data_IF_386823393471
#
_entry.id   IF_386823393471
#
_cell.length_a   1.000
_cell.length_b   1.000
_cell.length_c   1.000
_cell.angle_alpha   90.00
_cell.angle_beta   90.00
_cell.angle_gamma   90.00
#
_symmetry.space_group_name_H-M   'P 1'
#
loop_
_entity.id
_entity.type
_entity.pdbx_description
1 polymer ?
#
# COMPACT_ATOMS: atom_id res chain seq x y z
N UNK A 1 -3.44 61.91 -34.86
CA UNK A 1 -2.26 61.08 -35.51
C UNK A 1 -1.52 61.08 -34.00
N UNK A 2 -1.77 59.92 -33.45
CA UNK A 2 -0.89 59.72 -32.15
C UNK A 2 -1.37 57.97 -31.61
N UNK A 3 -0.61 57.15 -31.70
CA UNK A 3 -0.60 55.92 -32.05
C UNK A 3 -1.35 55.23 -30.86
N UNK A 4 -1.70 54.22 -30.35
CA UNK A 4 -2.25 53.29 -29.34
C UNK A 4 -1.18 52.46 -28.70
N UNK A 5 -1.59 52.08 -27.34
CA UNK A 5 -0.32 51.02 -26.86
C UNK A 5 -1.41 50.34 -25.55
N UNK A 6 -1.82 48.76 -25.97
CA UNK A 6 -2.68 48.02 -25.44
C UNK A 6 -2.19 47.50 -23.58
N UNK A 7 -2.94 47.47 -23.00
CA UNK A 7 -2.84 46.67 -22.08
C UNK A 7 -2.40 45.12 -22.33
N UNK A 8 -1.51 44.84 -21.44
CA UNK A 8 -0.72 43.74 -21.22
C UNK A 8 -0.45 43.38 -19.87
N UNK A 9 -0.79 42.63 -19.03
CA UNK A 9 -0.82 41.56 -18.17
C UNK A 9 0.46 41.30 -17.74
N UNK A 10 1.66 41.26 -16.86
CA UNK A 10 2.79 41.22 -16.38
C UNK A 10 2.79 40.42 -15.20
N UNK A 11 2.90 39.00 -15.07
CA UNK A 11 2.86 38.11 -14.36
C UNK A 11 4.57 38.07 -13.31
N UNK A 12 4.72 38.65 -12.60
CA UNK A 12 6.22 38.77 -12.51
C UNK A 12 6.40 37.17 -11.46
N UNK A 13 7.32 36.33 -12.43
CA UNK A 13 7.76 35.39 -11.58
C UNK A 13 8.57 36.03 -10.56
N UNK A 14 7.96 35.31 -9.06
CA UNK A 14 8.88 35.31 -7.94
C UNK A 14 10.10 34.12 -8.04
N UNK A 15 11.28 34.68 -8.45
CA UNK A 15 12.32 33.45 -8.16
C UNK A 15 12.77 33.19 -6.61
N UNK A 16 12.76 32.04 -6.34
CA UNK A 16 13.21 31.70 -4.85
C UNK A 16 14.50 31.76 -4.58
N UNK A 17 14.99 31.77 -3.53
CA UNK A 17 16.50 32.02 -3.19
C UNK A 17 16.85 30.92 -3.07
N UNK A 18 18.15 30.67 -3.63
CA UNK A 18 19.00 29.45 -3.71
C UNK A 18 19.47 28.76 -2.14
N UNK A 19 18.94 28.05 -1.83
CA UNK A 19 19.81 27.61 -0.91
C UNK A 19 21.06 27.39 -0.44
N UNK A 20 22.06 28.26 0.48
CA UNK A 20 23.27 28.42 0.30
C UNK A 20 23.97 26.54 0.83
N UNK A 21 23.82 25.71 1.73
CA UNK A 21 24.31 24.99 2.19
C UNK A 21 23.91 23.25 1.87
N UNK A 22 24.21 22.79 0.65
CA UNK A 22 24.08 21.12 -0.11
C UNK A 22 24.33 20.11 1.57
N UNK A 23 25.51 20.56 1.14
CA UNK A 23 26.06 19.66 2.31
C UNK A 23 25.79 19.29 3.89
N UNK A 24 25.00 19.87 4.35
CA UNK A 24 24.30 19.90 5.91
C UNK A 24 22.75 18.93 5.66
N UNK A 25 22.27 19.37 4.29
CA UNK A 25 21.04 18.40 4.19
C UNK A 25 21.34 17.12 3.51
N UNK A 26 22.47 16.83 2.92
CA UNK A 26 22.87 15.44 2.50
C UNK A 26 22.98 14.79 4.18
N UNK A 27 23.84 15.28 5.02
CA UNK A 27 24.22 14.58 5.97
C UNK A 27 23.20 14.17 7.29
N UNK A 28 22.17 15.71 6.91
CA UNK A 28 20.53 15.14 7.65
C UNK A 28 19.83 14.24 7.25
N UNK A 29 19.84 13.80 5.59
CA UNK A 29 19.16 12.68 4.92
C UNK A 29 19.94 11.56 4.91
N UNK A 30 21.15 11.50 5.13
CA UNK A 30 21.98 10.45 5.38
C UNK A 30 21.93 9.52 6.71
N UNK A 31 21.60 10.50 7.79
CA UNK A 31 21.24 10.34 9.03
C UNK A 31 19.75 9.61 9.53
N UNK A 32 18.74 10.23 8.40
CA UNK A 32 17.33 10.16 8.65
C UNK A 32 17.53 8.67 7.58
N UNK A 33 17.94 8.36 6.78
CA UNK A 33 18.41 6.43 5.93
C UNK A 33 18.97 6.18 6.67
N UNK A 34 19.39 5.76 7.78
CA UNK A 34 20.16 5.13 8.85
C UNK A 34 19.26 5.44 9.99
N UNK A 35 18.54 6.28 10.20
CA UNK A 35 17.87 6.06 11.33
C UNK A 35 16.58 5.34 10.62
N UNK A 36 15.49 5.42 9.04
CA UNK A 36 14.86 4.61 9.26
C UNK A 36 15.27 2.73 8.70
N UNK A 37 16.62 2.44 8.31
CA UNK A 37 17.45 1.27 8.38
C UNK A 37 17.03 0.55 10.02
N UNK A 38 18.00 1.74 10.68
CA UNK A 38 17.98 0.59 11.77
C UNK A 38 16.24 0.64 12.59
N UNK A 39 15.26 1.79 12.59
CA UNK A 39 13.99 1.27 12.70
C UNK A 39 13.45 0.36 11.96
N UNK A 40 13.67 0.30 10.41
CA UNK A 40 12.83 -1.21 9.89
C UNK A 40 13.27 -2.31 10.97
N UNK A 41 14.33 -2.81 10.94
CA UNK A 41 14.73 -4.27 11.59
C UNK A 41 14.24 -4.14 13.23
N UNK A 42 14.26 -2.93 13.55
CA UNK A 42 13.82 -2.76 15.08
C UNK A 42 12.52 -2.84 15.08
N UNK A 43 11.32 -2.11 14.14
CA UNK A 43 10.30 -2.25 14.12
C UNK A 43 9.55 -4.04 13.75
N UNK A 44 10.31 -4.48 13.09
CA UNK A 44 9.73 -6.01 12.47
C UNK A 44 10.27 -6.76 13.89
N UNK A 45 11.36 -6.78 14.42
CA UNK A 45 11.74 -7.53 15.80
C UNK A 45 10.60 -7.35 16.54
N UNK A 46 10.35 -5.83 17.05
CA UNK A 46 9.37 -5.47 18.02
C UNK A 46 7.71 -5.83 17.62
N UNK A 47 7.37 -5.92 16.84
CA UNK A 47 5.86 -6.20 16.81
C UNK A 47 5.91 -7.63 15.79
N UNK A 48 6.78 -8.32 15.75
CA UNK A 48 6.38 -9.63 15.79
C UNK A 48 7.01 -10.11 17.03
N UNK A 49 7.45 -9.81 17.93
CA UNK A 49 7.50 -10.29 19.35
C UNK A 49 6.15 -10.10 20.16
N UNK A 50 6.15 -8.88 20.03
CA UNK A 50 4.44 -8.74 20.15
C UNK A 50 3.19 -9.19 19.84
N UNK A 51 3.23 -9.70 18.48
CA UNK A 51 2.13 -10.13 17.82
C UNK A 51 2.60 -11.75 18.28
N UNK A 52 3.40 -12.29 18.35
CA UNK A 52 3.68 -13.96 18.56
C UNK A 52 2.86 -14.03 20.21
N UNK A 53 3.64 -12.98 21.09
CA UNK A 53 3.26 -13.24 22.49
C UNK A 53 1.62 -13.00 22.70
N UNK A 54 1.11 -12.30 21.89
CA UNK A 54 -0.62 -12.22 21.85
C UNK A 54 -1.04 -13.25 21.03
N UNK A 55 -0.52 -13.90 20.21
CA UNK A 55 -1.19 -15.25 19.50
C UNK A 55 -0.74 -16.24 20.71
N UNK A 56 0.01 -16.07 21.15
CA UNK A 56 0.69 -17.43 22.05
C UNK A 56 -0.42 -17.71 23.48
N UNK A 57 -0.45 -16.78 23.60
CA UNK A 57 -1.13 -16.20 25.33
C UNK A 57 -2.63 -15.59 25.09
N UNK A 58 -3.24 -15.28 24.07
CA UNK A 58 -4.61 -14.67 23.83
C UNK A 58 -5.20 -15.50 22.76
N UNK A 59 -4.59 -16.61 21.73
CA UNK A 59 -4.86 -17.06 20.44
C UNK A 59 -5.62 -15.98 19.68
N UNK A 60 -4.92 -14.75 19.59
CA UNK A 60 -5.78 -13.65 18.47
C UNK A 60 -5.21 -14.57 16.80
N UNK A 61 -6.14 -14.16 15.87
CA UNK A 61 -6.03 -15.03 14.95
C UNK A 61 -5.96 -13.72 13.44
N UNK A 62 -6.04 -11.99 14.18
CA UNK A 62 -6.43 -10.95 13.26
C UNK A 62 -5.87 -9.87 14.07
N UNK A 63 -5.26 -9.45 13.33
CA UNK A 63 -4.54 -7.54 13.61
C UNK A 63 -5.45 -6.08 12.78
N UNK A 64 -5.97 -6.21 13.35
CA UNK A 64 -6.42 -4.30 13.57
C UNK A 64 -5.20 -3.65 13.22
N UNK A 65 -5.55 -2.56 12.31
CA UNK A 65 -4.13 -1.15 12.18
C UNK A 65 -5.41 -0.06 11.62
N UNK A 66 -4.57 0.91 12.09
CA UNK A 66 -5.59 2.12 12.29
C UNK A 66 -5.02 3.12 11.27
N UNK A 67 -4.05 2.62 10.66
CA UNK A 67 -3.81 3.34 8.91
C UNK A 67 -4.63 4.09 7.89
N UNK A 68 -4.82 5.25 7.91
CA UNK A 68 -5.50 5.79 7.05
C UNK A 68 -5.19 5.79 5.89
N UNK A 69 -4.14 7.09 5.58
CA UNK A 69 -3.40 7.03 4.15
C UNK A 69 -1.91 6.04 3.78
N UNK A 70 -1.03 6.21 5.04
CA UNK A 70 -0.01 5.40 5.04
C UNK A 70 0.27 3.89 4.27
N UNK A 71 0.70 3.70 2.60
CA UNK A 71 0.77 2.31 2.64
C UNK A 71 1.94 1.83 3.05
N UNK A 72 3.22 2.55 3.74
CA UNK A 72 4.17 2.02 4.44
C UNK A 72 4.25 1.13 5.68
N UNK A 73 3.08 2.26 6.18
CA UNK A 73 2.40 1.47 8.04
C UNK A 73 1.85 0.49 7.45
N UNK A 74 0.63 -0.16 6.52
CA UNK A 74 0.19 -0.86 6.08
C UNK A 74 0.67 -2.07 5.98
N UNK A 75 2.00 -1.83 4.70
CA UNK A 75 2.17 -2.76 4.12
C UNK A 75 3.08 -3.54 5.64
N UNK A 76 4.00 -2.85 6.14
CA UNK A 76 4.39 -3.07 7.24
C UNK A 76 3.86 -4.25 8.14
N UNK A 77 2.90 -3.91 8.48
CA UNK A 77 1.85 -4.79 9.36
C UNK A 77 1.31 -6.49 8.88
N UNK A 78 0.88 -6.13 7.08
CA UNK A 78 0.75 -6.98 6.49
C UNK A 78 1.53 -7.93 6.55
N UNK A 79 3.49 -7.46 6.51
CA UNK A 79 3.81 -8.59 6.56
C UNK A 79 4.25 -9.15 7.35
N UNK A 80 4.27 -8.62 9.06
CA UNK A 80 4.58 -9.45 10.41
C UNK A 80 2.92 -10.26 10.23
N UNK A 81 1.80 -10.01 9.73
CA UNK A 81 0.70 -10.99 9.99
C UNK A 81 0.93 -12.30 9.08
N UNK A 82 1.10 -11.80 8.35
CA UNK A 82 1.80 -12.76 6.91
C UNK A 82 2.55 -14.34 7.72
N UNK A 83 3.57 -13.55 8.38
CA UNK A 83 4.77 -14.59 8.65
C UNK A 83 4.30 -15.25 9.96
N UNK A 84 3.47 -15.04 10.44
CA UNK A 84 2.69 -15.30 12.19
C UNK A 84 1.31 -15.56 11.67
N UNK A 85 0.89 -16.07 10.51
CA UNK A 85 -0.70 -16.52 9.96
C UNK A 85 -1.57 -15.87 10.43
N UNK A 86 -1.26 -14.03 10.63
CA UNK A 86 -2.63 -13.84 11.25
C UNK A 86 -3.10 -12.97 10.29
N UNK A 87 -4.77 -13.03 10.10
CA UNK A 87 -5.12 -11.31 9.20
C UNK A 87 -5.22 -10.34 9.58
N UNK A 88 -4.55 -9.11 8.61
CA UNK A 88 -4.15 -8.30 8.59
C UNK A 88 -5.91 -7.50 8.66
N UNK A 89 -6.11 -6.38 9.40
CA UNK A 89 -7.19 -5.60 9.00
C UNK A 89 -7.10 -4.40 9.19
N UNK A 90 -7.43 -3.57 7.86
CA UNK A 90 -6.97 -2.06 7.41
C UNK A 90 -8.21 -1.59 7.14
N UNK A 91 -9.34 -1.08 7.71
CA UNK A 91 -10.70 -0.66 7.43
C UNK A 91 -10.82 0.48 7.13
N UNK A 92 -9.75 1.45 7.52
CA UNK A 92 -9.63 2.90 7.61
C UNK A 92 -8.64 2.98 6.12
N UNK A 93 -7.86 2.38 5.94
CA UNK A 93 -6.92 2.33 4.70
C UNK A 93 -7.93 3.23 2.98
N UNK A 94 -7.12 4.39 2.97
CA UNK A 94 -7.48 5.02 1.60
C UNK A 94 -9.09 5.53 1.86
N UNK A 95 -9.97 5.52 3.08
CA UNK A 95 -11.01 6.20 3.10
C UNK A 95 -11.00 7.79 2.67
N UNK A 96 -12.03 7.79 2.56
CA UNK A 96 -11.83 9.99 2.56
C UNK A 96 -11.37 10.54 3.73
N UNK A 97 -10.61 11.21 3.98
CA UNK A 97 -9.78 11.81 5.43
C UNK A 97 -11.51 12.98 6.08
N UNK A 98 -12.14 13.53 5.05
CA UNK A 98 -13.30 14.55 4.89
C UNK A 98 -14.23 13.64 5.86
N UNK A 99 -14.59 12.96 4.78
CA UNK A 99 -16.21 11.61 5.43
C UNK A 99 -15.82 11.03 7.07
N UNK A 100 -14.04 10.80 6.97
CA UNK A 100 -14.27 9.60 8.49
C UNK A 100 -13.56 11.03 9.48
N UNK A 101 -13.14 11.96 9.30
CA UNK A 101 -13.23 12.86 10.78
C UNK A 101 -14.62 13.27 11.34
N UNK A 102 -15.31 13.31 10.22
CA UNK A 102 -16.60 13.40 10.12
C UNK A 102 -17.67 12.08 11.18
N UNK A 103 -17.04 11.03 10.53
CA UNK A 103 -17.98 9.92 11.59
C UNK A 103 -17.31 9.61 12.42
N UNK A 104 -15.67 9.65 13.09
CA UNK A 104 -15.31 10.10 14.42
C UNK A 104 -15.61 10.73 14.87
N UNK A 105 -16.13 11.90 14.76
CA UNK A 105 -16.77 13.35 15.63
C UNK A 105 -18.52 12.64 15.97
N UNK A 106 -19.43 12.18 14.64
CA UNK A 106 -20.85 11.90 14.97
C UNK A 106 -20.69 10.72 15.65
N UNK A 107 -19.77 10.07 15.75
CA UNK A 107 -19.65 8.69 16.83
C UNK A 107 -19.21 8.68 18.19
N UNK A 108 -19.54 9.97 18.81
CA UNK A 108 -19.08 10.51 19.80
C UNK A 108 -17.18 10.08 20.43
N UNK A 109 -16.31 10.02 19.24
CA UNK A 109 -15.45 9.87 19.64
C UNK A 109 -14.66 11.45 20.14
N UNK A 110 -14.21 11.59 21.32
CA UNK A 110 -13.64 12.67 22.25
C UNK A 110 -12.48 12.79 22.33
N UNK A 111 -11.36 13.20 21.18
CA UNK A 111 -10.38 13.33 21.10
C UNK A 111 -9.73 14.88 21.71
N UNK A 112 -8.64 14.84 21.81
CA UNK A 112 -7.95 16.54 21.60
C UNK A 112 -6.62 16.75 20.91
N UNK A 113 -6.20 17.37 20.12
CA UNK A 113 -5.03 17.53 19.75
C UNK A 113 -3.93 17.52 20.96
N UNK A 114 -3.15 16.96 20.84
CA UNK A 114 -1.86 16.88 21.90
C UNK A 114 -0.01 17.10 21.27
N UNK A 115 -0.31 16.74 20.03
CA UNK A 115 0.94 17.53 19.43
C UNK A 115 -0.11 18.40 18.11
N UNK A 116 1.14 19.36 17.77
CA UNK A 116 1.28 19.76 16.37
C UNK A 116 2.44 20.07 15.68
N UNK A 117 2.97 20.11 14.57
CA UNK A 117 4.01 20.11 13.70
C UNK A 117 3.99 20.81 12.49
N UNK A 118 2.67 21.61 11.79
CA UNK A 118 2.43 21.63 10.38
C UNK A 118 2.33 23.14 10.62
N UNK A 119 2.56 23.98 9.43
CA UNK A 119 2.02 25.18 8.38
C UNK A 119 0.66 25.17 8.67
N UNK A 120 0.51 26.43 9.77
CA UNK A 120 -0.76 27.19 10.06
C UNK A 120 -1.36 26.09 11.57
N UNK A 121 -0.77 25.53 11.94
CA UNK A 121 -1.28 24.81 13.57
C UNK A 121 0.16 25.40 14.28
N UNK A 122 -0.73 26.66 15.06
CA UNK A 122 -0.48 27.10 16.56
C UNK A 122 -0.12 26.14 17.60
N UNK A 123 0.78 25.98 18.20
CA UNK A 123 0.86 24.94 19.48
C UNK A 123 0.10 26.09 20.92
N UNK A 124 0.26 27.52 20.51
CA UNK A 124 -0.81 27.90 21.54
C UNK A 124 -2.25 27.98 21.88
N UNK A 125 -2.31 27.82 20.46
CA UNK A 125 -3.84 27.58 20.11
C UNK A 125 -4.62 27.13 19.62
N UNK A 126 -3.73 25.93 19.25
CA UNK A 126 -4.54 24.44 18.92
C UNK A 126 -4.52 23.49 19.96
N UNK A 127 -3.71 23.27 20.67
CA UNK A 127 -3.17 22.20 21.75
C UNK A 127 -4.27 22.20 22.55
N UNK A 128 -4.80 20.97 22.93
CA UNK A 128 -6.02 20.80 24.06
C UNK A 128 -7.24 21.21 23.47
N UNK A 129 -7.64 21.59 22.26
CA UNK A 129 -8.61 21.62 21.57
C UNK A 129 -9.20 20.06 21.24
N UNK A 130 -10.55 20.30 21.45
CA UNK A 130 -11.21 18.91 20.77
C UNK A 130 -11.23 19.12 19.07
N UNK A 131 -10.70 17.57 19.33
CA UNK A 131 -11.04 17.43 17.59
C UNK A 131 -12.32 17.74 16.70
N UNK A 132 -13.37 17.72 16.77
CA UNK A 132 -14.58 18.49 16.79
C UNK A 132 -14.56 19.62 16.31
N UNK A 133 -13.94 20.75 17.16
CA UNK A 133 -13.74 22.06 16.96
C UNK A 133 -12.55 22.10 16.10
N UNK A 134 -11.96 21.41 15.95
CA UNK A 134 -10.77 21.54 14.83
C UNK A 134 -11.11 21.48 13.58
N UNK A 135 -12.48 20.81 13.32
CA UNK A 135 -12.66 19.87 11.96
C UNK A 135 -12.74 21.31 10.82
N UNK A 136 -13.48 22.07 11.26
CA UNK A 136 -13.65 23.38 10.23
C UNK A 136 -12.54 24.00 9.30
N UNK A 137 -11.28 24.19 11.02
CA UNK A 137 -9.79 24.28 10.46
C UNK A 137 -9.38 24.12 10.15
N UNK A 138 -9.18 22.48 9.84
CA UNK A 138 -8.51 21.38 9.43
C UNK A 138 -8.97 20.85 7.62
N UNK A 139 -10.31 21.68 7.56
CA UNK A 139 -10.50 21.17 5.97
C UNK A 139 -10.14 22.65 5.16
N UNK A 140 -10.09 23.76 6.11
CA UNK A 140 -9.69 24.91 5.87
C UNK A 140 -7.60 24.62 5.27
N UNK A 141 -7.28 24.35 6.19
CA UNK A 141 -6.10 24.41 6.31
C UNK A 141 -5.84 23.31 5.17
N UNK A 142 -6.18 22.20 4.45
CA UNK A 142 -5.89 21.03 3.59
C UNK A 142 -5.88 22.15 2.35
N UNK A 143 -7.25 22.71 2.61
CA UNK A 143 -7.48 23.57 1.06
C UNK A 143 -6.33 24.75 0.67
N UNK A 144 -6.31 24.70 1.20
CA UNK A 144 -4.72 26.14 1.39
C UNK A 144 -3.79 25.97 1.60
N UNK A 145 -3.29 24.41 2.01
CA UNK A 145 -2.14 24.16 2.34
C UNK A 145 -1.50 22.53 2.33
N UNK A 146 -2.44 21.83 1.77
CA UNK A 146 -2.58 20.57 1.87
C UNK A 146 -2.12 19.71 2.86
N UNK A 147 -2.28 20.36 4.17
CA UNK A 147 -2.31 19.48 4.73
C UNK A 147 -3.11 18.22 4.89
N UNK A 148 -2.81 17.36 5.65
CA UNK A 148 -3.64 15.47 6.00
C UNK A 148 -4.85 16.53 6.70
N UNK A 149 -6.11 15.89 6.41
CA UNK A 149 -6.94 16.58 7.36
C UNK A 149 -6.94 15.90 8.64
N UNK A 150 -7.12 14.37 8.55
CA UNK A 150 -6.49 13.50 9.59
C UNK A 150 -5.68 13.47 10.45
N UNK A 151 -4.48 14.24 10.00
CA UNK A 151 -3.24 14.28 10.33
C UNK A 151 -1.98 12.72 10.06
N UNK A 152 -2.43 12.19 8.90
CA UNK A 152 -1.39 11.25 8.54
C UNK A 152 0.37 11.77 8.05
N UNK A 153 0.38 12.76 7.66
CA UNK A 153 1.60 13.64 7.55
C UNK A 153 2.59 13.83 8.66
N UNK A 154 1.80 13.74 10.08
CA UNK A 154 2.35 14.07 11.12
C UNK A 154 2.22 14.79 11.85
N UNK A 155 0.95 15.57 10.94
CA UNK A 155 0.89 17.10 10.82
C UNK A 155 0.12 18.05 12.72
N UNK A 156 -0.49 16.43 13.24
CA UNK A 156 -1.09 16.50 14.73
C UNK A 156 -1.13 15.05 15.41
N UNK A 157 -1.08 15.10 15.76
CA UNK A 157 -1.21 14.00 17.06
C UNK A 157 -2.80 14.26 18.11
N UNK A 158 -3.48 13.02 18.10
CA UNK A 158 -4.49 13.01 19.26
C UNK A 158 -4.90 12.22 20.48
N UNK A 159 -4.70 12.74 21.43
CA UNK A 159 -5.24 11.82 22.51
C UNK A 159 -6.77 11.45 22.57
N UNK A 160 -7.23 10.60 22.49
CA UNK A 160 -9.14 9.79 23.38
C UNK A 160 -8.90 10.35 24.43
N UNK A 161 -9.88 11.17 24.87
CA UNK A 161 -10.62 11.19 26.28
C UNK A 161 -11.75 10.29 26.49
N UNK A 162 -12.75 10.24 25.57
CA UNK A 162 -13.63 9.40 26.00
C UNK A 162 -14.44 9.05 24.29
N UNK A 163 -14.44 7.80 24.06
CA UNK A 163 -15.64 7.27 22.88
C UNK A 163 -17.15 6.21 23.94
N UNK A 164 -17.95 6.08 22.90
CA UNK A 164 -18.70 5.15 23.69
C UNK A 164 -18.73 3.47 23.99
N UNK A 165 -17.62 3.05 23.35
CA UNK A 165 -16.54 1.75 24.05
C UNK A 165 -15.91 1.98 25.33
N UNK A 166 -15.59 3.27 25.77
CA UNK A 166 -15.08 3.30 27.30
C UNK A 166 -15.80 2.50 28.52
N UNK A 167 -15.36 2.21 29.34
CA UNK A 167 -16.30 1.84 30.43
C UNK A 167 -16.20 3.43 31.56
N UNK A 168 -15.20 4.17 31.29
CA UNK A 168 -14.67 4.93 32.40
C UNK A 168 -14.04 6.49 30.98
N UNK A 169 -14.61 7.85 31.32
CA UNK A 169 -14.12 8.78 30.73
C UNK A 169 -12.69 8.99 31.24
N UNK A 170 -11.48 9.43 30.39
CA UNK A 170 -10.20 9.99 31.06
C UNK A 170 -10.51 11.16 31.26
N UNK A 171 -10.05 12.29 32.39
CA UNK A 171 -10.01 13.39 32.82
C UNK A 171 -8.07 13.74 32.89
N UNK A 172 -7.80 14.99 32.49
CA UNK A 172 -6.80 15.17 32.75
C UNK A 172 -6.92 16.60 33.44
N UNK A 173 -6.17 16.01 34.63
CA UNK A 173 -6.15 17.24 35.84
C UNK A 173 -5.23 17.87 35.83
N UNK A 174 -3.41 17.96 34.95
CA UNK A 174 -2.67 18.62 34.93
C UNK A 174 -1.97 18.51 33.59
N UNK A 175 -1.78 19.50 32.73
CA UNK A 175 -0.65 19.29 31.73
C UNK A 175 0.01 20.29 31.23
N UNK A 176 1.52 20.59 31.05
CA UNK A 176 2.46 21.40 30.18
C UNK A 176 2.57 21.20 28.64
N UNK A 177 2.52 22.26 28.48
CA UNK A 177 2.63 22.66 26.85
C UNK A 177 4.50 22.91 26.85
N UNK A 178 4.86 22.13 25.88
CA UNK A 178 6.63 21.54 25.69
C UNK A 178 6.68 22.12 23.95
N UNK A 179 7.28 23.45 23.87
CA UNK A 179 7.77 23.55 22.78
C UNK A 179 8.89 23.25 22.20
N UNK A 180 8.57 22.61 21.64
CA UNK A 180 9.89 21.03 21.13
C UNK A 180 11.04 22.74 19.90
N UNK A 181 10.17 23.18 18.69
CA UNK A 181 10.79 24.01 17.96
C UNK A 181 10.01 25.53 17.92
N UNK A 182 10.69 26.42 18.03
CA UNK A 182 9.48 28.17 17.96
C UNK A 182 9.97 28.54 16.16
N UNK A 183 10.26 27.73 15.22
CA UNK A 183 9.98 27.79 14.10
C UNK A 183 9.05 28.54 13.61
N UNK A 184 9.11 29.86 13.14
CA UNK A 184 8.59 31.00 12.68
C UNK A 184 7.45 30.97 11.42
N UNK A 185 7.41 29.29 10.67
CA UNK A 185 6.55 29.22 9.88
C UNK A 185 5.99 27.64 10.21
N UNK A 186 6.42 26.60 10.97
CA UNK A 186 6.15 25.52 11.41
C UNK A 186 6.10 25.00 13.22
N UNK A 187 6.24 25.77 14.03
CA UNK A 187 6.00 25.16 15.60
C UNK A 187 5.54 23.78 15.62
N UNK A 188 6.93 23.28 16.73
CA UNK A 188 6.26 22.20 16.78
C UNK A 188 5.75 22.50 18.52
N UNK A 189 5.30 21.86 19.40
CA UNK A 189 5.06 21.47 20.13
C UNK A 189 3.81 20.62 20.47
N UNK A 190 4.13 20.11 22.02
CA UNK A 190 3.16 19.42 22.08
C UNK A 190 3.03 19.23 23.76
N UNK A 191 1.50 18.31 24.61
CA UNK A 191 1.36 17.91 25.24
C UNK A 191 1.78 17.39 26.53
N UNK A 192 2.48 17.48 27.76
CA UNK A 192 2.83 16.35 28.72
C UNK A 192 1.70 16.56 29.67
N UNK A 193 1.43 15.21 29.78
CA UNK A 193 0.49 15.34 30.88
C UNK A 193 1.10 14.67 32.31
N UNK A 194 0.74 15.70 33.35
CA UNK A 194 1.80 15.34 34.71
C UNK A 194 0.74 14.44 35.14
N UNK A 195 -0.75 14.97 35.38
CA UNK A 195 -2.04 14.14 36.45
C UNK A 195 -2.81 13.76 35.30
N UNK A 196 -3.40 12.27 35.47
CA UNK A 196 -4.70 12.19 34.23
C UNK A 196 -5.50 11.45 35.66
N UNK A 197 -6.58 11.28 35.55
CA UNK A 197 -7.39 10.16 36.39
C UNK A 197 -8.82 10.04 34.85
N UNK A 198 -9.34 8.77 36.14
CA UNK A 198 -10.67 8.05 35.18
C UNK A 198 -11.89 8.13 36.02
N UNK A 199 -13.22 9.13 35.54
CA UNK A 199 -14.39 8.61 36.01
C UNK A 199 -15.38 7.98 35.51
N UNK A 200 -16.19 7.35 36.35
CA UNK A 200 -17.28 6.58 35.49
C UNK A 200 -18.30 7.21 34.60
N UNK A 201 -18.57 6.84 33.54
CA UNK A 201 -19.32 7.26 32.72
C UNK A 201 -21.14 6.89 33.82
N UNK A 202 -21.91 7.65 33.24
CA UNK A 202 -22.92 7.77 33.77
C UNK A 202 -23.43 6.84 33.52
N UNK A 203 -24.33 5.21 33.43
CA UNK A 203 -24.39 4.15 33.06
C UNK A 203 -25.79 4.15 32.48
N UNK A 204 -25.12 4.17 31.12
CA UNK A 204 -26.10 3.04 30.15
C UNK A 204 -25.84 3.63 28.23
N UNK A 205 -24.72 4.48 28.49
CA UNK A 205 -24.56 5.03 26.68
C UNK A 205 -23.83 3.46 26.16
N UNK A 206 -23.17 2.62 26.81
CA UNK A 206 -22.23 1.42 26.03
C UNK A 206 -23.24 0.60 25.42
N UNK A 207 -24.40 0.59 25.78
CA UNK A 207 -25.75 -0.34 25.46
C UNK A 207 -26.48 0.40 24.42
N UNK A 208 -26.64 1.42 23.96
CA UNK A 208 -27.07 2.36 23.16
C UNK A 208 -25.74 2.80 22.26
N UNK A 209 -24.64 2.51 21.82
CA UNK A 209 -23.84 3.38 21.13
C UNK A 209 -23.40 2.21 19.70
N UNK A 210 -23.77 0.74 20.11
CA UNK A 210 -23.64 -0.55 19.49
C UNK A 210 -24.82 -0.31 19.04
N UNK A 211 -25.42 0.25 17.58
CA UNK A 211 -26.74 -0.19 17.54
C UNK A 211 -26.87 -1.73 17.11
N UNK A 212 -27.24 -2.61 17.52
CA UNK A 212 -27.89 -3.77 17.51
C UNK A 212 -29.15 -3.69 16.42
N UNK A 213 -28.53 -4.10 15.00
CA UNK A 213 -29.56 -3.72 14.27
C UNK A 213 -28.30 -3.46 12.55
N UNK A 214 -27.35 -3.20 12.91
CA UNK A 214 -26.35 -3.46 11.55
C UNK A 214 -25.47 -3.01 11.30
N UNK A 215 -23.85 -3.33 10.93
CA UNK A 215 -22.71 -2.63 11.22
C UNK A 215 -22.74 -1.32 10.05
N UNK A 216 -22.25 -0.17 10.11
CA UNK A 216 -21.81 0.57 9.15
C UNK A 216 -21.68 0.30 8.38
N UNK A 217 -20.47 -1.09 7.92
CA UNK A 217 -19.94 -1.54 7.06
C UNK A 217 -21.20 -2.09 6.59
N UNK A 218 -22.03 -2.38 6.80
CA UNK A 218 -22.96 -3.50 6.62
C UNK A 218 -23.60 -3.31 5.07
N UNK A 219 -23.60 -1.71 4.94
CA UNK A 219 -24.33 -1.76 3.42
C UNK A 219 -22.60 -1.88 2.56
N UNK A 220 -21.30 -1.37 3.13
CA UNK A 220 -20.69 -1.87 1.93
C UNK A 220 -20.18 -3.37 1.92
N UNK A 221 -20.39 -4.23 2.79
CA UNK A 221 -20.41 -5.44 2.93
C UNK A 221 -21.48 -5.83 1.76
N UNK A 222 -22.70 -5.49 2.19
CA UNK A 222 -23.50 -5.99 1.31
C UNK A 222 -23.49 -5.33 -0.82
N UNK A 223 -23.01 -4.43 -0.53
CA UNK A 223 -22.88 -3.64 -2.19
C UNK A 223 -21.52 -5.02 -2.44
N UNK A 224 -20.63 -4.99 -1.79
CA UNK A 224 -19.53 -6.06 -1.91
C UNK A 224 -19.70 -7.49 -2.24
N UNK A 225 -20.90 -8.06 -1.60
CA UNK A 225 -21.46 -9.63 -2.19
C UNK A 225 -22.13 -9.49 -3.01
N UNK A 226 -23.00 -8.08 -3.24
CA UNK A 226 -23.94 -8.02 -4.27
C UNK A 226 -22.65 -8.30 -6.05
N UNK A 227 -21.72 -7.75 -5.99
CA UNK A 227 -20.95 -7.46 -6.92
C UNK A 227 -20.17 -8.93 -7.09
N UNK A 228 -19.35 -9.40 -5.96
CA UNK A 228 -19.51 -10.96 -5.97
C UNK A 228 -19.92 -11.67 -6.52
N UNK A 229 -21.61 -11.95 -5.89
CA UNK A 229 -22.69 -12.56 -7.04
C UNK A 229 -23.18 -12.31 -7.98
N UNK A 230 -22.90 -10.79 -8.44
CA UNK A 230 -23.19 -10.85 -9.96
C UNK A 230 -21.46 -11.51 -10.83
N UNK A 231 -21.02 -11.28 -10.23
CA UNK A 231 -19.57 -12.07 -10.96
C UNK A 231 -19.77 -13.23 -10.99
N UNK A 232 -20.24 -14.40 -9.52
CA UNK A 232 -20.55 -15.54 -9.65
C UNK A 232 -21.35 -16.44 -10.66
N UNK A 233 -22.47 -15.18 -11.04
CA UNK A 233 -23.25 -15.12 -11.95
C UNK A 233 -23.10 -15.00 -13.33
N UNK A 234 -21.96 -14.76 -13.92
CA UNK A 234 -21.53 -13.79 -14.87
C UNK A 234 -20.88 -15.92 -15.96
N UNK A 235 -21.93 -15.92 -16.48
CA UNK A 235 -22.12 -17.44 -17.46
C UNK A 235 -20.90 -17.54 -18.09
N UNK A 236 -19.60 -17.99 -17.75
CA UNK A 236 -18.25 -18.09 -18.75
C UNK A 236 -19.07 -18.79 -20.02
N UNK A 237 -18.63 -17.75 -20.85
CA UNK A 237 -18.99 -17.91 -21.90
C UNK A 237 -17.79 -18.93 -22.60
N UNK A 238 -17.83 -20.15 -22.60
CA UNK A 238 -17.77 -21.36 -23.12
C UNK A 238 -17.77 -21.77 -24.68
N UNK A 239 -17.39 -20.58 -25.37
CA UNK A 239 -17.28 -20.17 -27.13
C UNK A 239 -15.69 -21.04 -27.14
N UNK A 240 -16.39 -22.21 -27.56
CA UNK A 240 -15.49 -23.21 -28.48
C UNK A 240 -14.95 -22.44 -29.68
N UNK A 241 -13.63 -21.01 -29.02
CA UNK A 241 -13.14 -21.22 -29.95
C UNK A 241 -13.04 -21.72 -31.32
N UNK A 242 -13.63 -22.05 -32.30
CA UNK A 242 -13.59 -23.07 -33.48
C UNK A 242 -12.25 -21.92 -34.16
N UNK A 243 -11.58 -21.45 -33.93
CA UNK A 243 -10.20 -21.35 -34.73
C UNK A 243 -9.70 -22.42 -35.42
N UNK A 244 -10.13 -22.86 -36.40
CA UNK A 244 -9.69 -24.39 -37.70
C UNK A 244 -7.90 -23.23 -38.01
N UNK A 245 -7.29 -23.00 -36.38
CA UNK A 245 -5.52 -22.96 -37.10
C UNK A 245 -4.92 -23.99 -37.22
N UNK A 246 -4.61 -24.78 -37.73
CA UNK A 246 -3.94 -26.31 -37.70
C UNK A 246 -3.07 -25.89 -36.26
N UNK A 247 -3.47 -27.35 -35.39
CA UNK A 247 -3.30 -27.65 -34.16
C UNK A 247 -1.93 -28.68 -34.91
N UNK A 248 -1.05 -28.64 -35.90
CA UNK A 248 0.07 -29.20 -36.26
C UNK A 248 0.99 -28.72 -35.48
N UNK A 249 1.30 -28.11 -34.52
CA UNK A 249 2.44 -27.58 -33.70
C UNK A 249 2.24 -28.56 -32.14
N UNK A 250 1.57 -29.41 -31.96
CA UNK A 250 1.62 -30.37 -31.00
C UNK A 250 2.75 -31.05 -31.13
N UNK A 251 4.13 -31.10 -31.46
CA UNK A 251 4.93 -31.47 -31.38
C UNK A 251 6.03 -30.89 -29.71
N UNK A 252 5.57 -31.86 -28.78
CA UNK A 252 5.98 -31.11 -27.57
C UNK A 252 7.69 -31.41 -27.92
N UNK A 253 8.14 -30.40 -28.56
CA UNK A 253 9.86 -29.94 -28.72
C UNK A 253 10.41 -28.97 -27.33
N UNK A 254 11.45 -29.21 -26.69
CA UNK A 254 12.25 -28.74 -25.76
C UNK A 254 12.75 -27.37 -26.38
N UNK A 255 11.78 -26.32 -26.59
CA UNK A 255 12.30 -25.56 -27.53
C UNK A 255 12.35 -23.67 -26.13
N UNK A 256 14.02 -23.83 -26.19
CA UNK A 256 14.76 -23.17 -25.09
C UNK A 256 13.50 -21.58 -24.83
N UNK A 257 13.61 -21.30 -23.51
CA UNK A 257 13.13 -19.59 -23.35
C UNK A 257 13.74 -18.93 -24.78
N UNK A 258 12.07 -18.39 -24.91
CA UNK A 258 12.56 -17.03 -25.93
C UNK A 258 12.62 -15.53 -25.53
N UNK A 259 13.58 -14.74 -26.05
CA UNK A 259 13.08 -13.26 -25.56
C UNK A 259 13.33 -12.56 -26.50
N UNK A 260 12.28 -11.75 -26.66
CA UNK A 260 11.92 -10.59 -27.14
C UNK A 260 13.54 -9.30 -27.59
N UNK A 261 13.48 -8.53 -28.87
CA UNK A 261 14.16 -7.24 -28.32
C UNK A 261 13.62 -6.80 -27.42
N UNK A 262 15.09 -5.84 -26.35
CA UNK A 262 14.49 -4.86 -25.79
C UNK A 262 14.17 -3.30 -26.75
N UNK A 263 12.85 -2.84 -26.60
CA UNK A 263 12.25 -1.67 -26.63
C UNK A 263 13.19 0.11 -26.39
N UNK A 264 12.89 -0.07 -27.13
CA UNK A 264 13.34 1.62 -26.87
C UNK A 264 12.72 2.17 -25.52
N UNK A 265 11.84 1.65 -25.09
CA UNK A 265 11.53 2.16 -23.75
C UNK A 265 11.61 1.27 -22.76
N UNK A 266 12.62 0.26 -22.60
CA UNK A 266 13.31 -0.50 -21.29
C UNK A 266 12.54 -1.74 -21.29
N UNK A 267 11.59 -2.11 -21.94
CA UNK A 267 10.97 -3.38 -22.05
C UNK A 267 11.28 -4.60 -22.00
N UNK A 268 12.09 -5.77 -22.12
CA UNK A 268 12.12 -6.96 -22.66
C UNK A 268 10.74 -8.05 -21.78
N UNK A 269 10.09 -9.15 -23.04
CA UNK A 269 9.67 -10.14 -22.88
C UNK A 269 10.54 -11.40 -22.85
N UNK A 270 10.77 -12.44 -21.75
CA UNK A 270 10.90 -13.65 -21.77
C UNK A 270 9.49 -14.24 -21.45
N UNK A 271 9.47 -15.35 -22.54
CA UNK A 271 8.51 -15.84 -22.87
C UNK A 271 8.89 -17.82 -22.90
N UNK A 272 7.92 -18.45 -22.69
CA UNK A 272 8.31 -20.07 -22.82
C UNK A 272 9.05 -20.90 -21.79
N UNK A 273 9.02 -19.94 -20.19
CA UNK A 273 9.58 -20.67 -19.19
C UNK A 273 8.73 -22.10 -18.41
N UNK A 274 8.89 -23.41 -18.50
CA UNK A 274 8.75 -24.21 -18.37
C UNK A 274 9.46 -25.25 -17.28
N UNK A 275 8.59 -26.00 -16.53
CA UNK A 275 9.03 -26.87 -16.02
C UNK A 275 9.50 -28.30 -16.02
N UNK A 276 9.36 -28.64 -17.26
CA UNK A 276 9.34 -29.99 -18.04
C UNK A 276 10.44 -30.78 -17.53
N UNK A 277 11.57 -30.00 -17.18
CA UNK A 277 12.74 -30.55 -16.63
C UNK A 277 13.12 -31.27 -15.44
N UNK A 278 11.89 -31.36 -14.50
CA UNK A 278 11.50 -31.65 -13.45
C UNK A 278 11.91 -32.66 -13.24
N UNK A 279 12.31 -33.04 -12.03
CA UNK A 279 12.46 -34.31 -11.57
C UNK A 279 11.44 -34.88 -10.76
N UNK A 280 10.43 -33.92 -10.55
CA UNK A 280 9.77 -34.35 -9.52
C UNK A 280 8.20 -33.71 -10.78
N UNK A 281 6.92 -34.57 -11.37
CA UNK A 281 6.25 -34.35 -12.19
C UNK A 281 4.90 -33.72 -11.73
N UNK A 282 5.01 -33.00 -10.22
CA UNK A 282 3.92 -32.31 -9.61
C UNK A 282 3.84 -31.05 -10.05
N UNK A 283 3.33 -30.46 -10.11
CA UNK A 283 2.98 -28.77 -10.14
C UNK A 283 4.46 -28.15 -9.26
N UNK A 284 4.53 -28.41 -8.04
CA UNK A 284 5.46 -27.99 -7.00
C UNK A 284 6.51 -28.08 -7.70
N UNK A 285 7.05 -29.40 -8.24
CA UNK A 285 8.58 -29.46 -8.80
C UNK A 285 8.45 -28.70 -10.18
N UNK A 286 7.63 -28.72 -10.69
CA UNK A 286 7.62 -28.11 -12.43
C UNK A 286 7.99 -26.60 -11.98
N UNK A 287 6.92 -25.94 -11.06
CA UNK A 287 6.96 -24.69 -10.79
C UNK A 287 8.59 -24.60 -10.51
N UNK A 288 9.39 -25.05 -9.59
CA UNK A 288 10.28 -24.99 -9.45
C UNK A 288 11.50 -24.76 -10.15
N UNK A 289 11.83 -26.08 -10.87
CA UNK A 289 12.06 -26.19 -11.94
C UNK A 289 12.06 -25.20 -13.20
N UNK A 290 11.13 -24.02 -13.22
CA UNK A 290 10.46 -23.13 -14.15
C UNK A 290 11.37 -22.37 -13.57
N UNK A 291 11.32 -21.32 -12.02
CA UNK A 291 11.51 -20.66 -11.47
C UNK A 291 13.43 -20.51 -11.64
N UNK A 292 13.85 -21.80 -11.36
CA UNK A 292 15.51 -22.55 -11.89
C UNK A 292 16.12 -21.93 -13.06
N UNK A 293 15.12 -22.57 -14.09
CA UNK A 293 15.36 -21.45 -15.65
C UNK A 293 15.06 -20.07 -15.65
N UNK A 294 13.95 -19.57 -15.29
CA UNK A 294 13.86 -18.24 -15.14
C UNK A 294 15.29 -17.25 -14.65
N UNK A 295 15.75 -17.70 -13.60
CA UNK A 295 16.93 -17.01 -13.10
C UNK A 295 17.75 -17.08 -13.49
N UNK A 296 18.14 -18.24 -14.38
CA UNK A 296 19.17 -18.88 -15.20
C UNK A 296 19.64 -18.38 -16.45
N UNK A 297 17.91 -17.82 -17.09
CA UNK A 297 17.83 -16.54 -17.85
C UNK A 297 18.08 -15.35 -17.68
N UNK A 298 17.93 -15.00 -16.54
CA UNK A 298 18.10 -13.63 -16.34
C UNK A 298 19.09 -13.21 -16.37
N UNK A 299 20.23 -14.22 -15.14
CA UNK A 299 21.27 -13.86 -14.87
C UNK A 299 22.32 -13.65 -16.40
N UNK A 300 21.84 -14.67 -17.15
CA UNK A 300 22.34 -14.87 -18.42
C UNK A 300 22.10 -13.52 -18.90
N UNK A 301 21.35 -12.65 -18.71
CA UNK A 301 21.12 -11.74 -19.60
C UNK A 301 21.71 -10.12 -18.72
N UNK A 302 21.75 -10.28 -17.33
CA UNK A 302 22.16 -9.03 -16.63
C UNK A 302 20.82 -8.57 -15.83
N UNK A 303 19.61 -9.58 -16.08
CA UNK A 303 18.45 -9.19 -15.13
C UNK A 303 18.38 -9.52 -13.83
N UNK A 304 17.89 -8.85 -13.29
CA UNK A 304 17.35 -9.41 -11.43
C UNK A 304 15.49 -9.77 -11.56
N UNK A 305 15.27 -10.52 -10.60
CA UNK A 305 13.92 -11.47 -10.06
C UNK A 305 13.07 -9.94 -9.99
N UNK A 306 14.17 -8.33 -9.07
CA UNK A 306 13.50 -7.26 -8.88
C UNK A 306 12.78 -6.53 -10.12
N UNK A 307 13.22 -7.07 -11.85
CA UNK A 307 12.95 -6.10 -12.75
C UNK A 307 11.67 -6.58 -13.25
N UNK A 308 11.58 -7.73 -13.18
CA UNK A 308 10.03 -8.38 -13.27
C UNK A 308 9.26 -7.50 -12.85
N UNK A 309 7.90 -6.73 -14.03
CA UNK A 309 6.96 -5.98 -13.81
C UNK A 309 5.33 -6.98 -14.02
N UNK A 310 5.88 -7.77 -14.91
CA UNK A 310 4.55 -8.46 -15.30
C UNK A 310 4.73 -10.04 -15.52
N UNK A 311 3.84 -10.85 -14.73
CA UNK A 311 4.04 -12.04 -15.00
C UNK A 311 2.57 -12.91 -15.53
N UNK A 312 2.80 -13.73 -16.52
CA UNK A 312 1.66 -14.19 -17.32
C UNK A 312 2.32 -15.87 -16.86
N UNK A 313 1.36 -16.77 -16.27
CA UNK A 313 0.98 -17.99 -15.68
C UNK A 313 -0.12 -18.75 -16.28
N UNK A 314 0.20 -19.28 -17.40
CA UNK A 314 -0.74 -20.64 -17.46
C UNK A 314 -0.40 -21.87 -17.37
N UNK A 315 -1.58 -22.75 -16.30
CA UNK A 315 -1.43 -23.61 -15.37
C UNK A 315 -2.45 -24.45 -16.52
N UNK A 316 -1.93 -26.08 -16.42
CA UNK A 316 -3.13 -26.74 -17.40
C UNK A 316 -4.22 -27.19 -16.65
N UNK A 317 -4.39 -26.77 -15.25
CA UNK A 317 -5.39 -27.11 -13.99
C UNK A 317 -5.28 -25.71 -13.27
N UNK A 318 -6.54 -25.23 -12.93
CA UNK A 318 -7.15 -24.30 -12.03
C UNK A 318 -6.61 -24.88 -10.70
N UNK A 319 -7.07 -26.08 -10.29
CA UNK A 319 -6.87 -27.01 -9.00
C UNK A 319 -5.75 -26.90 -8.25
N UNK A 320 -4.50 -27.23 -9.49
CA UNK A 320 -3.26 -26.72 -9.08
C UNK A 320 -2.46 -25.28 -8.57
N UNK A 321 -3.68 -24.28 -8.76
CA UNK A 321 -3.89 -22.98 -7.97
C UNK A 321 -2.75 -22.76 -6.66
N UNK A 322 -3.36 -23.27 -5.83
CA UNK A 322 -2.88 -23.35 -4.89
C UNK A 322 -1.42 -23.55 -4.12
N UNK A 323 -1.31 -25.22 -4.34
CA UNK A 323 -0.03 -25.44 -5.04
C UNK A 323 1.08 -24.69 -5.42
N UNK A 324 1.11 -24.74 -6.42
CA UNK A 324 1.69 -23.33 -7.31
C UNK A 324 1.88 -21.80 -6.74
N UNK A 325 0.87 -21.25 -6.20
CA UNK A 325 1.64 -20.22 -5.39
C UNK A 325 2.29 -20.17 -4.27
N UNK A 326 2.23 -21.88 -3.50
CA UNK A 326 2.73 -22.11 -1.78
C UNK A 326 4.59 -22.10 -2.70
N UNK A 327 4.87 -22.53 -4.34
CA UNK A 327 6.02 -22.31 -4.64
C UNK A 327 6.38 -20.82 -4.99
N UNK A 328 5.70 -20.50 -5.48
CA UNK A 328 5.73 -18.45 -6.25
C UNK A 328 6.02 -18.16 -5.24
N UNK A 329 5.47 -17.70 -4.03
CA UNK A 329 5.97 -16.61 -2.83
C UNK A 329 7.25 -17.03 -2.42
N UNK A 330 7.69 -18.23 -2.37
CA UNK A 330 8.93 -18.00 -2.13
C UNK A 330 10.13 -17.12 -3.19
N UNK A 331 9.71 -16.58 -4.10
CA UNK A 331 10.59 -16.39 -5.71
C UNK A 331 10.28 -14.79 -5.53
N UNK A 332 9.09 -14.36 -4.55
CA UNK A 332 9.09 -12.82 -4.81
C UNK A 332 8.94 -12.37 -3.59
N UNK A 333 9.65 -11.20 -3.11
CA UNK A 333 9.31 -10.37 -1.66
C UNK A 333 8.07 -9.61 -1.48
N UNK A 334 8.53 -8.41 -0.78
CA UNK A 334 7.55 -7.50 -0.19
C UNK A 334 7.16 -6.97 -1.66
N UNK A 335 5.85 -6.53 -2.21
CA UNK A 335 5.22 -6.28 -3.24
C UNK A 335 5.95 -6.90 -4.76
N UNK A 336 5.29 -7.89 -5.29
CA UNK A 336 5.45 -9.23 -6.16
C UNK A 336 5.32 -8.39 -7.57
N UNK A 337 5.54 -8.79 -8.41
CA UNK A 337 4.71 -8.24 -10.11
C UNK A 337 3.50 -8.55 -10.13
N UNK A 338 2.66 -7.27 -10.73
CA UNK A 338 1.77 -7.91 -11.54
C UNK A 338 1.87 -9.38 -12.17
N UNK A 339 0.67 -10.15 -11.89
CA UNK A 339 0.92 -11.04 -11.98
C UNK A 339 -0.89 -11.85 -12.55
N UNK A 340 -1.16 -12.55 -14.12
CA UNK A 340 -1.87 -12.87 -14.85
C UNK A 340 -1.67 -14.77 -14.52
N UNK A 341 -2.77 -15.07 -13.84
CA UNK A 341 -2.72 -16.60 -13.64
C UNK A 341 -4.04 -17.35 -14.56
N UNK A 342 -3.85 -17.91 -15.94
CA UNK A 342 -5.21 -18.48 -16.36
C UNK A 342 -5.10 -20.23 -17.19
N UNK A 343 -5.70 -20.67 -16.79
CA UNK A 343 -5.87 -22.06 -17.39
C UNK A 343 -6.08 -21.80 -18.95
N UNK A 344 -4.84 -22.98 -19.71
CA UNK A 344 -4.74 -22.96 -20.90
C UNK A 344 -4.25 -24.65 -21.31
N UNK A 345 -4.84 -24.84 -22.00
CA UNK A 345 -4.44 -26.60 -23.12
C UNK A 345 -2.87 -26.53 -23.39
N UNK A 346 -2.10 -26.57 -21.94
CA UNK A 346 -0.57 -27.01 -22.14
C UNK A 346 -0.27 -28.23 -23.07
N UNK A 347 0.91 -28.44 -23.81
CA UNK A 347 1.64 -29.48 -23.89
C UNK A 347 1.15 -30.87 -22.45
N UNK A 348 1.18 -32.06 -23.44
CA UNK A 348 1.20 -33.85 -22.31
C UNK A 348 2.72 -33.26 -21.60
N UNK A 349 2.20 -33.63 -20.46
CA UNK A 349 3.58 -33.25 -19.58
C UNK A 349 3.64 -32.26 -18.73
N UNK A 350 3.33 -31.08 -19.43
CA UNK A 350 3.49 -29.62 -18.92
C UNK A 350 2.33 -29.09 -18.26
N UNK A 351 2.56 -28.52 -16.86
CA UNK A 351 1.61 -28.43 -16.31
C UNK A 351 1.65 -26.57 -15.58
N UNK A 352 2.66 -26.36 -16.19
CA UNK A 352 2.49 -25.10 -16.70
C UNK A 352 3.40 -24.33 -17.32
N UNK A 353 3.21 -23.14 -17.47
CA UNK A 353 4.18 -21.99 -18.32
C UNK A 353 4.02 -20.66 -17.98
N UNK A 354 5.51 -20.05 -17.83
CA UNK A 354 5.38 -18.63 -17.49
C UNK A 354 6.06 -17.83 -18.30
N UNK A 355 5.41 -16.51 -18.71
CA UNK A 355 5.86 -15.27 -19.57
C UNK A 355 6.24 -14.10 -18.52
N UNK A 356 7.08 -13.30 -19.02
CA UNK A 356 8.01 -12.59 -17.77
C UNK A 356 8.03 -11.34 -18.83
N UNK A 357 7.36 -9.89 -18.30
CA UNK A 357 7.93 -8.48 -18.79
C UNK A 357 8.81 -8.00 -17.70
N UNK A 358 9.69 -7.83 -18.31
CA UNK A 358 11.14 -6.88 -17.82
C UNK A 358 10.88 -5.52 -18.23
N UNK A 359 11.85 -4.88 -17.08
CA UNK A 359 11.74 -3.49 -17.84
C UNK A 359 12.79 -2.67 -16.51
N UNK A 360 13.79 -2.19 -17.41
CA UNK A 360 14.97 -1.54 -17.05
C UNK A 360 14.81 -0.32 -16.99
N UNK A 361 15.17 -0.26 -15.59
CA UNK A 361 15.25 1.13 -14.46
C UNK A 361 16.08 2.45 -14.76
N UNK A 362 16.94 2.12 -16.19
CA UNK A 362 18.54 2.67 -16.61
C UNK A 362 18.00 4.68 -16.09
N UNK A 363 18.32 4.76 -15.05
CA UNK A 363 19.41 6.28 -15.23
C UNK A 363 19.90 6.08 -13.81
N UNK A 364 21.39 6.55 -13.54
CA UNK A 364 21.43 6.95 -12.29
C UNK A 364 20.87 7.65 -10.93
N UNK A 365 21.56 7.02 -9.69
CA UNK A 365 20.39 7.91 -9.11
C UNK A 365 20.67 9.19 -8.75
N UNK A 366 20.17 10.19 -8.94
CA UNK A 366 20.29 11.11 -8.72
C UNK A 366 19.87 11.37 -7.49
N UNK A 367 20.85 12.17 -6.59
CA UNK A 367 20.68 12.19 -5.20
C UNK A 367 19.32 12.53 -4.28
N UNK A 368 18.90 11.41 -3.72
CA UNK A 368 17.28 11.83 -3.01
C UNK A 368 15.90 11.17 -4.12
N UNK A 369 16.49 10.80 -4.97
CA UNK A 369 15.15 10.05 -5.36
C UNK A 369 14.94 8.74 -5.63
N UNK A 370 14.09 8.25 -4.47
CA UNK A 370 13.98 7.14 -3.95
C UNK A 370 12.43 6.72 -5.35
N UNK A 371 12.90 5.91 -6.27
CA UNK A 371 11.84 5.34 -7.33
C UNK A 371 11.68 3.84 -6.37
N UNK A 372 10.61 3.61 -5.30
CA UNK A 372 10.09 2.81 -4.94
C UNK A 372 9.46 2.11 -6.29
N UNK A 373 9.39 0.86 -6.16
CA UNK A 373 8.10 -0.21 -7.31
C UNK A 373 7.00 0.61 -6.62
N UNK A 374 6.53 1.09 -7.24
CA UNK A 374 4.93 1.50 -7.06
C UNK A 374 3.95 0.31 -7.60
N UNK A 375 3.53 -0.32 -6.66
CA UNK A 375 3.08 -1.48 -6.64
C UNK A 375 1.28 -1.59 -5.85
N UNK A 376 0.37 -1.79 -6.06
CA UNK A 376 -1.10 -2.09 -5.88
C UNK A 376 -0.70 -3.63 -4.87
N UNK A 377 -0.52 -3.73 -3.91
CA UNK A 377 -0.72 -5.33 -3.38
C UNK A 377 -1.29 -4.86 -2.01
N UNK A 378 -2.73 -5.60 -1.89
CA UNK A 378 -3.39 -5.04 -0.65
C UNK A 378 -3.44 -6.89 -0.37
N UNK A 379 -3.07 -6.78 1.05
CA UNK A 379 -3.21 -8.23 1.71
C UNK A 379 -4.55 -8.38 2.76
N UNK A 380 -4.45 -7.14 3.39
CA UNK A 380 -5.35 -6.79 4.04
C UNK A 380 -7.13 -6.74 3.87
N UNK A 381 -7.85 -7.13 4.90
CA UNK A 381 -9.44 -7.09 4.71
C UNK A 381 -9.66 -5.31 4.73
N UNK A 382 -10.19 -4.41 3.73
CA UNK A 382 -9.47 -3.25 3.85
C UNK A 382 -11.52 -2.43 3.05
N UNK A 383 -11.60 -1.36 3.44
CA UNK A 383 -12.87 -0.97 2.87
C UNK A 383 -12.69 -0.74 1.50
N UNK A 384 -11.48 -0.15 1.06
CA UNK A 384 -10.83 0.64 -0.49
C UNK A 384 -10.70 -0.56 -1.38
N UNK A 385 -10.15 -1.56 -1.24
CA UNK A 385 -9.76 -2.76 -2.30
C UNK A 385 -9.64 -3.63 -1.76
N UNK A 386 -10.34 -4.87 -2.44
CA UNK A 386 -10.08 -6.08 -1.66
C UNK A 386 -8.52 -6.91 -1.84
N UNK A 387 -8.65 -7.42 -0.68
CA UNK A 387 -7.30 -8.61 -0.66
C UNK A 387 -7.43 -9.39 -2.18
N UNK A 388 -5.59 -9.13 -2.22
CA UNK A 388 -5.26 -10.18 -3.39
C UNK A 388 -5.45 -11.66 -2.70
N UNK A 389 -6.05 -12.64 -3.42
CA UNK A 389 -6.23 -14.38 -3.34
C UNK A 389 -4.87 -14.75 -3.76
N UNK A 390 -3.58 -13.89 -4.33
CA UNK A 390 -2.24 -15.04 -4.33
C UNK A 390 -0.99 -13.67 -3.88
N UNK A 391 0.31 -14.56 -4.29
CA UNK A 391 1.18 -13.80 -4.27
C UNK A 391 1.33 -12.83 -5.31
N UNK A 392 0.82 -11.88 -5.35
CA UNK A 392 1.18 -11.10 -7.11
C UNK A 392 0.32 -9.43 -6.40
N UNK A 393 1.03 -8.70 -7.25
CA UNK A 393 0.68 -7.03 -7.27
C UNK A 393 -0.93 -7.01 -8.14
N UNK A 394 -1.81 -6.43 -7.62
CA UNK A 394 -2.89 -6.25 -8.51
C UNK A 394 -2.63 -5.26 -9.33
N UNK A 395 -1.71 -3.99 -9.21
CA UNK A 395 -1.32 -2.99 -10.19
C UNK A 395 0.31 -3.01 -9.83
N UNK A 396 0.69 -2.38 -10.97
CA UNK A 396 2.20 -2.30 -11.18
C UNK A 396 2.19 -1.04 -11.95
N UNK A 397 2.71 0.33 -11.15
CA UNK A 397 3.18 1.13 -12.19
C UNK A 397 4.19 1.50 -12.54
N UNK A 398 4.93 1.68 -14.16
CA UNK A 398 5.90 2.27 -14.47
C UNK A 398 6.02 3.78 -15.25
N UNK A 399 6.96 4.55 -14.47
CA UNK A 399 7.06 6.00 -14.87
C UNK A 399 7.72 6.30 -16.30
N UNK A 400 7.73 6.28 -17.34
CA UNK A 400 7.83 6.88 -18.57
C UNK A 400 8.37 8.28 -18.73
N UNK A 401 9.87 8.13 -19.23
CA UNK A 401 10.73 9.55 -19.23
C UNK A 401 10.99 9.51 -20.57
N UNK A 402 10.80 10.79 -20.80
CA UNK A 402 11.46 11.41 -22.38
C UNK A 402 10.40 12.45 -22.54
N UNK A 403 10.69 13.17 -23.74
CA UNK A 403 9.67 14.26 -24.73
C UNK A 403 8.21 14.33 -24.23
N UNK A 404 7.75 12.69 -23.98
CA UNK A 404 6.42 12.54 -23.59
C UNK A 404 6.19 11.53 -22.37
N UNK A 405 6.13 13.08 -21.25
CA UNK A 405 6.07 12.19 -20.00
C UNK A 405 4.97 11.32 -19.80
N UNK A 406 4.84 10.20 -19.65
CA UNK A 406 3.75 9.35 -19.31
C UNK A 406 3.85 8.16 -18.36
N UNK A 407 2.91 7.68 -18.01
CA UNK A 407 2.79 6.42 -16.56
C UNK A 407 2.01 5.30 -17.57
N UNK A 408 2.74 4.13 -17.56
CA UNK A 408 1.90 2.60 -17.87
C UNK A 408 1.85 2.25 -16.11
N UNK A 409 0.36 1.84 -16.49
CA UNK A 409 -0.27 0.85 -15.33
C UNK A 409 -0.97 -0.44 -15.82
N UNK A 410 0.29 -1.43 -15.60
CA UNK A 410 0.41 -3.00 -15.63
C UNK A 410 -0.88 -3.12 -14.96
N UNK A 411 -2.50 -3.49 -14.81
CA UNK A 411 -3.72 -3.76 -13.63
C UNK A 411 -3.86 -5.42 -14.59
N UNK A 412 -4.22 -6.10 -13.29
CA UNK A 412 -4.66 -7.63 -13.04
C UNK A 412 -5.94 -7.28 -12.78
N UNK A 413 -7.19 -7.39 -13.34
CA UNK A 413 -8.24 -7.99 -12.94
C UNK A 413 -8.68 -9.12 -12.97
#
# INVERSE_FOLDING_TARGET
MQPSRGYGLGRKALIQPECKHPHRIAVRQKERAVRNLISLSLFHSVFSSIFSSAQEKEGVEAVSVGAILSDYQRVRVENVCLRLGLQPLAYLWRRDQESLLSEMISSDLHAILIKVAAFGLDPEKHLGKPLADMEPYLKQLSQKYGVHICGEGGEYETFTLDCPLFKKKIVIDAVETVIHSADAFAPVGYLRFTEIHTENKDADVVASALPHGSCPCQNAIDNMTEEVEYADQAQDNQQEFTSKCDLSCQRGHDLPPSCSPRSSRGYQWISGINGLQSKDPAIQGQTSAAFTQLQSELDRRGWKMKDIILVHVYVRSMEDFVLLNTVYKKHFGINPPARVCVQAPLPAGQLLQIDCLLHDWTEPLEEDCFHQREALHVQSLSHWAPANIGPYSQALRVRLQGPQQGEVVFLVV
#
